data_IF_662403807856
#
_entry.id   IF_662403807856
#
_cell.length_a   1.000
_cell.length_b   1.000
_cell.length_c   1.000
_cell.angle_alpha   90.00
_cell.angle_beta   90.00
_cell.angle_gamma   90.00
#
_symmetry.space_group_name_H-M   'P 1'
#
loop_
_entity.id
_entity.type
_entity.pdbx_description
1 polymer ?
#
# COMPACT_ATOMS: atom_id res chain seq x y z
N UNK A 1 -37.56 74.97 7.64
CA UNK A 1 -37.43 75.37 6.13
C UNK A 1 -36.34 75.43 5.69
N UNK A 2 -35.98 75.07 4.56
CA UNK A 2 -35.32 75.73 3.44
C UNK A 2 -33.67 75.33 3.81
N UNK A 3 -33.25 73.96 2.72
CA UNK A 3 -33.00 73.98 1.48
C UNK A 3 -31.34 75.15 1.15
N UNK A 4 -30.59 73.83 0.73
CA UNK A 4 -29.46 73.83 -0.72
C UNK A 4 -28.21 74.86 0.02
N UNK A 5 -26.97 74.23 0.07
CA UNK A 5 -26.08 74.80 -0.72
C UNK A 5 -24.68 73.78 -1.00
N UNK A 6 -24.70 73.73 -2.46
CA UNK A 6 -23.94 72.74 -3.23
C UNK A 6 -22.30 73.20 -3.12
N UNK A 7 -21.29 72.51 -2.53
CA UNK A 7 -20.02 73.04 -2.68
C UNK A 7 -19.34 71.82 -3.54
N UNK A 8 -19.15 72.07 -4.73
CA UNK A 8 -18.16 70.93 -5.25
C UNK A 8 -16.64 71.13 -4.88
N UNK A 9 -15.69 70.50 -4.63
CA UNK A 9 -14.13 70.55 -4.73
C UNK A 9 -14.25 69.27 -5.14
N UNK A 10 -13.12 69.72 -6.56
CA UNK A 10 -12.63 68.34 -7.66
C UNK A 10 -11.32 68.30 -7.15
N UNK A 11 -11.29 66.55 -6.77
CA UNK A 11 -10.51 65.93 -6.32
C UNK A 11 -9.73 65.33 -8.02
N UNK A 12 -8.83 65.82 -7.50
CA UNK A 12 -7.21 65.54 -8.48
C UNK A 12 -7.17 63.70 -8.71
N UNK A 13 -7.18 63.51 -9.92
CA UNK A 13 -6.57 61.81 -10.09
C UNK A 13 -5.26 61.84 -9.96
N UNK A 14 -4.19 61.20 -9.40
CA UNK A 14 -3.56 60.76 -9.28
C UNK A 14 -3.34 59.14 -9.73
N UNK A 15 -3.35 58.93 -10.72
CA UNK A 15 -3.74 57.40 -11.47
C UNK A 15 -1.57 56.72 -11.45
N UNK A 16 -1.24 56.25 -10.33
CA UNK A 16 -0.19 55.53 -10.24
C UNK A 16 -0.32 54.04 -11.23
N UNK A 17 0.54 54.50 -12.43
CA UNK A 17 0.69 53.42 -12.97
C UNK A 17 1.71 52.27 -12.30
N UNK A 18 1.23 51.29 -11.30
CA UNK A 18 2.11 50.05 -11.23
C UNK A 18 2.01 49.18 -12.54
N UNK A 19 3.61 48.93 -12.36
CA UNK A 19 4.13 48.11 -13.43
C UNK A 19 3.36 46.76 -12.70
N UNK A 20 2.80 46.31 -12.74
CA UNK A 20 2.36 45.33 -12.63
C UNK A 20 3.26 44.31 -13.23
N UNK A 21 4.48 43.38 -12.60
CA UNK A 21 5.36 42.26 -12.83
C UNK A 21 4.44 41.35 -13.28
N UNK A 22 4.68 40.60 -14.02
CA UNK A 22 4.27 39.28 -14.40
C UNK A 22 4.48 38.42 -13.43
N UNK A 23 4.49 37.81 -12.31
CA UNK A 23 5.04 37.03 -11.73
C UNK A 23 4.47 35.80 -12.06
N UNK A 24 4.90 34.68 -12.93
CA UNK A 24 4.27 33.69 -13.55
C UNK A 24 3.78 33.04 -11.99
N UNK A 25 2.65 32.79 -12.34
CA UNK A 25 2.17 31.55 -11.58
C UNK A 25 3.64 30.03 -11.54
N UNK A 26 3.54 29.79 -10.21
CA UNK A 26 4.41 28.02 -9.75
C UNK A 26 3.58 27.72 -10.40
N UNK A 27 4.34 26.68 -11.27
CA UNK A 27 3.65 25.57 -12.10
C UNK A 27 3.14 24.93 -11.40
N UNK A 28 1.91 23.93 -11.51
CA UNK A 28 1.65 22.89 -10.17
C UNK A 28 1.95 21.74 -10.60
N UNK A 29 2.70 21.06 -9.22
CA UNK A 29 3.23 20.13 -9.02
C UNK A 29 2.97 18.86 -10.63
N UNK A 30 3.03 18.33 -10.65
CA UNK A 30 3.28 17.61 -12.14
C UNK A 30 2.62 16.28 -10.86
N UNK A 31 1.47 15.63 -11.01
CA UNK A 31 1.03 14.96 -10.82
C UNK A 31 2.12 13.86 -11.12
N UNK A 32 2.43 12.98 -10.16
CA UNK A 32 3.32 11.38 -10.39
C UNK A 32 2.30 10.69 -10.80
N UNK A 33 2.88 9.88 -11.79
CA UNK A 33 1.73 8.98 -13.04
C UNK A 33 1.34 8.00 -11.74
N UNK A 34 0.38 7.64 -11.45
CA UNK A 34 -0.16 6.24 -10.69
C UNK A 34 0.05 5.40 -11.53
N UNK A 35 0.66 5.07 -13.00
CA UNK A 35 1.15 4.22 -13.31
C UNK A 35 2.67 3.96 -12.81
N UNK A 36 3.30 3.03 -12.24
CA UNK A 36 4.61 2.44 -11.58
C UNK A 36 4.85 2.51 -13.23
N UNK A 37 6.06 2.76 -13.74
CA UNK A 37 6.57 2.42 -15.16
C UNK A 37 7.02 0.98 -15.29
N UNK A 38 6.98 0.45 -16.32
CA UNK A 38 7.51 -1.24 -16.27
C UNK A 38 8.97 -0.93 -15.92
N UNK A 39 9.85 -0.01 -16.21
CA UNK A 39 11.11 0.31 -15.66
C UNK A 39 10.91 0.14 -14.41
N UNK A 40 10.16 0.84 -13.38
CA UNK A 40 10.04 0.77 -11.98
C UNK A 40 10.04 -0.63 -11.32
N UNK A 41 8.74 -1.22 -12.27
CA UNK A 41 8.43 -3.01 -11.72
C UNK A 41 9.82 -3.35 -12.09
N UNK A 42 10.39 -3.39 -12.80
CA UNK A 42 11.86 -4.37 -13.30
C UNK A 42 13.00 -3.96 -11.77
N UNK A 43 12.83 -3.17 -11.93
CA UNK A 43 13.67 -2.34 -10.80
C UNK A 43 13.22 -3.00 -9.00
N UNK A 44 12.26 -2.53 -9.24
CA UNK A 44 11.84 -3.25 -7.72
C UNK A 44 11.76 -4.78 -7.64
N UNK A 45 11.63 -5.65 -8.63
CA UNK A 45 11.76 -6.96 -8.88
C UNK A 45 13.47 -7.55 -9.05
N UNK A 46 14.26 -6.25 -9.16
CA UNK A 46 15.46 -6.97 -9.01
C UNK A 46 15.81 -6.27 -7.58
N UNK A 47 15.35 -5.46 -7.44
CA UNK A 47 15.70 -5.30 -5.26
C UNK A 47 15.03 -5.97 -4.49
N UNK A 48 13.71 -7.29 -4.92
CA UNK A 48 13.08 -8.36 -4.53
C UNK A 48 14.19 -9.40 -4.33
N UNK A 49 14.75 -9.90 -5.73
CA UNK A 49 15.90 -10.87 -5.61
C UNK A 49 16.84 -10.27 -4.68
N UNK A 50 17.72 -9.09 -4.66
CA UNK A 50 18.88 -8.79 -4.39
C UNK A 50 18.81 -8.89 -2.47
N UNK A 51 17.33 -8.58 -2.28
CA UNK A 51 17.38 -8.94 -0.42
C UNK A 51 17.09 -10.80 -0.17
N UNK A 52 17.32 -11.12 -1.01
CA UNK A 52 16.87 -12.69 -1.11
C UNK A 52 15.47 -13.18 -1.28
N UNK A 53 14.82 -12.51 -2.06
CA UNK A 53 13.23 -13.01 -2.24
C UNK A 53 13.55 -13.75 -3.81
N UNK A 54 12.15 -13.97 -3.87
CA UNK A 54 11.68 -14.57 -5.37
C UNK A 54 10.38 -13.96 -5.56
N UNK A 55 10.85 -13.62 -7.05
CA UNK A 55 9.65 -12.53 -7.78
C UNK A 55 8.52 -13.47 -8.05
N UNK A 56 7.46 -13.65 -7.84
CA UNK A 56 6.62 -14.60 -8.30
C UNK A 56 5.38 -13.52 -9.26
N UNK A 57 4.62 -13.85 -10.24
CA UNK A 57 2.95 -13.46 -10.62
C UNK A 57 2.06 -14.46 -10.31
N UNK A 58 0.91 -13.79 -9.42
CA UNK A 58 0.18 -14.22 -8.81
C UNK A 58 -1.17 -13.88 -9.14
N UNK A 59 -2.25 -14.19 -9.66
CA UNK A 59 -3.51 -14.04 -10.33
C UNK A 59 -4.37 -13.63 -9.22
N UNK A 60 -5.37 -12.37 -8.81
CA UNK A 60 -6.26 -12.54 -7.88
C UNK A 60 -7.22 -13.25 -8.35
N UNK A 61 -7.98 -13.92 -7.20
CA UNK A 61 -9.70 -14.73 -7.76
C UNK A 61 -9.99 -14.64 -6.47
N UNK A 62 -11.27 -14.67 -6.71
CA UNK A 62 -12.45 -14.93 -5.80
C UNK A 62 -13.15 -16.72 -5.68
N UNK A 63 -13.87 -17.05 -4.84
CA UNK A 63 -14.64 -18.31 -4.73
C UNK A 63 -12.83 -19.51 -4.68
N UNK A 64 -11.55 -19.23 -3.95
CA UNK A 64 -10.66 -19.81 -3.47
C UNK A 64 -11.08 -21.02 -2.55
N UNK A 65 -12.44 -20.84 -1.59
CA UNK A 65 -12.85 -21.79 -0.88
C UNK A 65 -13.44 -23.18 -1.26
N UNK A 66 -13.49 -23.14 -2.91
CA UNK A 66 -14.06 -24.28 -3.60
C UNK A 66 -13.24 -24.65 -4.39
N UNK A 67 -13.20 -25.51 -5.41
CA UNK A 67 -12.31 -26.60 -6.30
C UNK A 67 -11.42 -25.37 -7.13
N UNK A 68 -10.55 -26.30 -7.77
CA UNK A 68 -9.77 -24.69 -8.22
C UNK A 68 -10.27 -24.71 -9.70
N UNK A 69 -11.44 -25.37 -10.04
CA UNK A 69 -11.81 -25.23 -11.42
C UNK A 69 -13.17 -23.93 -11.15
N UNK A 70 -13.39 -23.99 -10.73
CA UNK A 70 -14.60 -22.64 -10.04
C UNK A 70 -13.95 -21.72 -9.85
N UNK A 71 -12.68 -21.47 -9.42
CA UNK A 71 -11.82 -20.14 -9.02
C UNK A 71 -12.14 -19.15 -10.56
N UNK A 72 -12.43 -17.89 -9.43
CA UNK A 72 -13.00 -16.94 -10.99
C UNK A 72 -11.59 -16.03 -11.13
N UNK A 73 -11.02 -15.43 -11.64
CA UNK A 73 -9.70 -14.62 -12.26
C UNK A 73 -10.12 -13.26 -12.07
N UNK A 74 -9.76 -12.47 -11.26
CA UNK A 74 -9.71 -11.10 -11.09
C UNK A 74 -8.89 -10.08 -11.41
N UNK A 75 -9.14 -8.99 -12.29
CA UNK A 75 -7.52 -8.58 -13.54
C UNK A 75 -6.64 -8.89 -13.26
N UNK A 76 -5.47 -8.18 -13.57
CA UNK A 76 -4.80 -8.62 -14.27
C UNK A 76 -4.05 -9.33 -13.37
N UNK A 77 -2.70 -10.53 -13.11
CA UNK A 77 -1.86 -11.02 -12.66
C UNK A 77 -0.56 -9.60 -11.70
N UNK A 78 -0.98 -10.22 -10.31
CA UNK A 78 0.24 -8.91 -9.89
C UNK A 78 1.57 -9.59 -9.58
N UNK A 79 2.83 -8.86 -9.24
CA UNK A 79 3.57 -9.50 -9.24
C UNK A 79 3.89 -9.08 -7.57
N UNK A 80 4.57 -10.07 -6.76
CA UNK A 80 4.97 -10.42 -5.36
C UNK A 80 6.66 -10.81 -5.13
N UNK A 81 6.73 -10.18 -4.14
CA UNK A 81 8.31 -10.61 -4.05
C UNK A 81 7.60 -11.96 -2.77
N UNK A 82 8.51 -12.93 -3.01
CA UNK A 82 8.21 -14.39 -1.59
C UNK A 82 9.57 -14.19 -1.41
N UNK A 83 9.56 -14.34 0.34
CA UNK A 83 10.49 -14.42 1.12
C UNK A 83 10.29 -15.79 1.49
N UNK A 84 11.55 -16.61 2.11
CA UNK A 84 11.47 -18.09 2.61
C UNK A 84 12.25 -18.52 3.17
N UNK A 85 12.53 -18.84 4.59
CA UNK A 85 13.59 -19.42 5.31
C UNK A 85 14.29 -20.71 4.51
N UNK A 86 15.27 -19.97 4.07
CA UNK A 86 16.19 -21.40 3.18
C UNK A 86 16.70 -22.40 4.15
N UNK A 87 16.99 -22.24 5.99
CA UNK A 87 17.89 -23.40 6.45
C UNK A 87 16.97 -23.77 7.60
N UNK A 88 15.79 -23.71 7.76
CA UNK A 88 14.72 -24.41 8.72
C UNK A 88 13.71 -25.38 7.59
N UNK A 89 13.24 -26.96 8.99
CA UNK A 89 12.49 -27.16 8.65
C UNK A 89 10.99 -26.79 7.93
N UNK A 90 10.80 -25.31 8.59
CA UNK A 90 9.49 -24.74 9.00
C UNK A 90 9.05 -24.04 7.42
N UNK A 91 10.12 -23.88 5.97
CA UNK A 91 10.08 -23.43 4.74
C UNK A 91 8.87 -22.44 5.34
N UNK A 92 9.01 -21.45 5.89
CA UNK A 92 7.95 -20.63 6.29
C UNK A 92 8.14 -19.46 5.00
N UNK A 93 7.03 -18.81 4.94
CA UNK A 93 6.63 -17.94 3.65
C UNK A 93 6.22 -16.70 4.07
N UNK A 94 6.40 -15.50 3.21
CA UNK A 94 5.79 -14.25 3.25
C UNK A 94 5.70 -13.48 1.93
N UNK A 95 4.40 -12.97 1.68
CA UNK A 95 4.49 -12.36 0.32
C UNK A 95 4.33 -10.70 0.60
N UNK A 96 4.86 -10.25 0.12
CA UNK A 96 4.62 -8.48 0.09
C UNK A 96 4.85 -8.11 -1.51
N UNK A 97 3.89 -7.36 -2.00
CA UNK A 97 3.82 -6.46 -3.24
C UNK A 97 5.00 -5.74 -3.63
N UNK A 98 5.72 -5.90 -4.41
CA UNK A 98 6.86 -5.01 -4.92
C UNK A 98 6.75 -3.61 -4.04
N UNK A 99 5.82 -2.51 -4.75
CA UNK A 99 5.83 -1.62 -4.54
C UNK A 99 5.95 -1.18 -2.81
N UNK A 100 5.60 -2.07 -1.91
CA UNK A 100 5.66 -2.02 -0.69
C UNK A 100 6.86 -2.06 -0.22
N UNK A 101 7.97 -2.90 -0.46
CA UNK A 101 9.65 -2.80 -0.26
C UNK A 101 10.48 -1.84 -1.24
N UNK A 102 9.93 -1.47 -2.21
CA UNK A 102 10.89 -0.33 -2.95
C UNK A 102 10.58 0.97 -2.62
N UNK A 103 8.98 1.39 -1.90
CA UNK A 103 8.43 2.60 -1.72
C UNK A 103 9.62 3.80 -0.80
N UNK A 104 10.20 4.74 -1.84
CA UNK A 104 10.75 5.89 -0.89
C UNK A 104 9.98 6.22 -0.09
N UNK A 105 8.81 6.15 0.77
CA UNK A 105 8.11 6.63 1.66
C UNK A 105 7.35 5.43 2.15
N UNK A 106 7.09 5.67 3.16
CA UNK A 106 6.06 4.35 4.28
C UNK A 106 4.73 3.55 3.19
N UNK A 107 4.70 3.06 3.15
CA UNK A 107 3.60 2.07 2.56
C UNK A 107 2.53 2.04 3.67
N UNK A 108 1.44 1.71 3.65
CA UNK A 108 -0.17 1.62 5.04
C UNK A 108 0.34 -0.04 4.87
N UNK A 109 0.73 -0.64 4.30
CA UNK A 109 0.82 -2.34 4.50
C UNK A 109 2.67 -2.18 5.45
N UNK A 110 3.83 -1.94 4.93
CA UNK A 110 4.54 -1.56 5.76
C UNK A 110 4.25 -1.26 6.98
N UNK A 111 3.78 0.23 7.02
CA UNK A 111 3.40 0.78 8.84
C UNK A 111 2.85 -0.37 9.33
N UNK A 112 1.81 -1.38 9.06
CA UNK A 112 0.88 -2.06 9.64
C UNK A 112 1.76 -3.51 9.79
N UNK A 113 2.65 -3.72 9.27
CA UNK A 113 4.05 -5.05 9.56
C UNK A 113 4.49 -4.65 10.76
N UNK A 114 5.09 -3.02 10.25
CA UNK A 114 6.16 -2.36 11.97
C UNK A 114 5.51 -2.11 12.84
N UNK A 115 4.22 -1.69 12.65
CA UNK A 115 3.33 -1.44 14.00
C UNK A 115 3.27 -2.41 15.16
N UNK A 116 2.92 -3.97 14.46
CA UNK A 116 2.89 -5.41 15.70
C UNK A 116 1.67 -5.13 16.57
N UNK A 117 0.34 -4.45 15.84
CA UNK A 117 -0.53 -4.33 16.46
C UNK A 117 -1.11 -5.24 17.03
N UNK A 118 -1.55 -5.59 18.20
CA UNK A 118 -2.04 -6.92 18.97
C UNK A 118 -3.20 -7.36 17.83
N UNK A 119 -3.44 -8.61 17.89
CA UNK A 119 -4.49 -9.42 16.84
C UNK A 119 -5.55 -9.16 17.78
N UNK A 120 -6.77 -8.79 17.63
CA UNK A 120 -8.28 -8.44 18.54
C UNK A 120 -8.64 -9.35 18.86
N UNK A 121 -9.01 -9.37 20.51
CA UNK A 121 -9.61 -10.22 21.57
C UNK A 121 -10.94 -10.79 20.49
N UNK A 122 -10.87 -12.41 20.37
CA UNK A 122 -12.14 -12.70 20.31
C UNK A 122 -12.26 -12.80 19.40
N UNK A 123 -11.99 -12.34 17.96
CA UNK A 123 -12.06 -12.18 16.38
C UNK A 123 -13.20 -13.03 15.92
N UNK A 124 -14.11 -12.47 15.64
CA UNK A 124 -14.68 -13.51 14.56
C UNK A 124 -14.50 -14.30 13.46
N UNK A 125 -14.41 -15.31 13.45
CA UNK A 125 -13.94 -15.92 11.64
C UNK A 125 -11.72 -15.96 12.12
N UNK A 126 -11.64 -15.57 10.86
CA UNK A 126 -10.02 -15.53 10.50
C UNK A 126 -9.19 -14.54 11.44
N UNK A 127 -8.19 -14.87 12.04
CA UNK A 127 -7.92 -13.27 13.45
C UNK A 127 -6.82 -12.88 12.41
N UNK A 128 -6.43 -13.30 11.69
CA UNK A 128 -5.21 -12.58 10.89
C UNK A 128 -6.53 -11.38 9.99
N UNK A 129 -6.87 -12.09 9.51
CA UNK A 129 -8.24 -10.83 8.52
C UNK A 129 -8.82 -10.15 9.41
N UNK A 130 -9.11 -10.12 10.50
CA UNK A 130 -9.52 -9.43 11.82
C UNK A 130 -8.66 -8.31 11.84
N UNK A 131 -7.10 -8.56 12.03
CA UNK A 131 -5.85 -8.08 12.34
C UNK A 131 -5.82 -6.92 10.92
N UNK A 132 -6.22 -7.59 9.43
CA UNK A 132 -5.78 -6.87 8.66
C UNK A 132 -7.09 -5.72 8.62
N UNK A 133 -8.02 -6.35 9.12
CA UNK A 133 -9.34 -4.93 9.00
C UNK A 133 -9.32 -3.81 10.01
N UNK A 134 -9.16 -4.22 11.12
CA UNK A 134 -8.10 -3.35 12.44
C UNK A 134 -7.53 -2.62 12.03
N UNK A 135 -6.74 -2.76 10.82
CA UNK A 135 -5.41 -1.94 10.66
C UNK A 135 -5.88 -0.85 9.41
N UNK A 136 -7.45 -1.26 8.92
CA UNK A 136 -7.56 -0.78 8.20
C UNK A 136 -7.81 -1.18 6.55
N UNK A 137 -7.21 -2.13 6.34
CA UNK A 137 -7.01 -3.51 5.32
C UNK A 137 -7.88 -4.26 5.00
N UNK A 138 -7.84 -4.68 4.21
CA UNK A 138 -8.80 -6.07 3.65
C UNK A 138 -8.32 -6.80 3.31
N UNK A 139 -9.08 -8.28 3.08
CA UNK A 139 -8.89 -9.62 2.72
C UNK A 139 -10.13 -9.81 1.68
N UNK A 140 -10.76 -9.32 1.28
CA UNK A 140 -12.20 -9.49 0.80
C UNK A 140 -11.87 -9.30 -0.67
N UNK A 141 -12.16 -10.28 -1.16
CA UNK A 141 -11.79 -10.51 -3.49
C UNK A 141 -13.07 -10.63 -3.64
N UNK A 142 -14.32 -10.44 -3.38
CA UNK A 142 -15.44 -10.45 -3.34
C UNK A 142 -16.65 -10.48 -2.66
N UNK A 143 -18.37 -10.87 -2.62
CA UNK A 143 -19.09 -10.73 -1.70
C UNK A 143 -19.30 -12.35 -0.99
N UNK A 144 -19.57 -12.19 0.18
CA UNK A 144 -19.94 -13.08 1.28
C UNK A 144 -18.84 -14.31 1.43
N UNK A 145 -19.17 -15.28 1.67
CA UNK A 145 -18.37 -16.26 2.59
C UNK A 145 -17.05 -17.69 1.52
N UNK A 146 -17.07 -16.47 0.08
CA UNK A 146 -16.66 -18.09 -0.81
C UNK A 146 -15.03 -17.75 -0.79
N UNK A 147 -14.61 -16.53 0.03
CA UNK A 147 -13.20 -16.61 0.29
C UNK A 147 -12.59 -15.80 -1.04
N UNK A 148 -11.08 -15.69 -1.19
CA UNK A 148 -10.46 -15.34 -2.48
C UNK A 148 -8.74 -14.76 -2.02
N UNK A 149 -8.03 -14.93 -2.96
CA UNK A 149 -6.88 -14.45 -2.99
C UNK A 149 -5.67 -14.36 -3.86
N UNK A 150 -4.90 -14.37 -3.58
CA UNK A 150 -3.53 -14.13 -4.80
C UNK A 150 -3.03 -15.81 -5.30
N UNK A 151 -3.75 -16.33 -6.12
CA UNK A 151 -3.27 -17.62 -6.60
C UNK A 151 -1.99 -17.96 -7.46
N UNK A 152 -1.45 -19.11 -7.23
CA UNK A 152 -0.40 -19.48 -8.07
C UNK A 152 -0.67 -21.16 -8.21
N UNK A 153 -1.45 -21.51 -9.22
CA UNK A 153 -1.44 -22.82 -9.15
C UNK A 153 -0.36 -24.29 -9.43
N UNK A 154 0.39 -23.29 -9.81
CA UNK A 154 2.00 -24.05 -9.93
C UNK A 154 2.76 -23.83 -9.10
N UNK A 155 2.45 -23.22 -7.45
CA UNK A 155 3.61 -23.54 -6.21
C UNK A 155 2.19 -24.50 -5.61
N UNK A 156 2.85 -25.76 -5.44
CA UNK A 156 2.12 -26.61 -4.59
C UNK A 156 2.26 -26.58 -2.84
N UNK A 157 3.39 -25.32 -2.70
CA UNK A 157 3.45 -25.15 -1.18
C UNK A 157 2.72 -24.12 -0.60
N UNK A 158 2.03 -22.87 -1.74
CA UNK A 158 0.89 -21.91 -1.31
C UNK A 158 0.05 -21.68 -2.24
N UNK A 159 -0.68 -22.50 -3.09
CA UNK A 159 -1.36 -22.27 -4.12
C UNK A 159 -2.43 -20.98 -4.22
N UNK A 160 -2.97 -20.31 -2.84
CA UNK A 160 -3.15 -18.96 -2.30
C UNK A 160 -3.11 -18.62 -1.53
N UNK A 161 -2.30 -17.47 -1.72
CA UNK A 161 -2.21 -16.86 -0.39
C UNK A 161 -3.08 -15.39 -0.12
N UNK A 162 -3.71 -15.04 1.03
CA UNK A 162 -4.23 -13.59 1.45
C UNK A 162 -3.88 -12.38 1.49
N UNK A 163 -3.87 -11.55 0.94
CA UNK A 163 -2.76 -10.60 0.99
C UNK A 163 -3.95 -9.71 2.23
N UNK A 164 -3.31 -9.02 3.32
CA UNK A 164 -3.70 -8.02 3.92
C UNK A 164 -3.61 -6.38 2.82
N UNK A 165 -4.90 -6.21 2.21
CA UNK A 165 -4.46 -5.01 0.70
C UNK A 165 -5.04 -3.30 1.65
N UNK A 166 -4.76 -2.25 1.25
CA UNK A 166 -4.43 -1.39 1.92
C UNK A 166 -5.14 -0.42 0.86
N UNK A 167 -5.65 1.25 1.28
CA UNK A 167 -5.99 1.73 0.27
C UNK A 167 -5.01 2.52 -0.89
N UNK A 168 -3.72 2.44 -0.26
CA UNK A 168 -2.89 3.15 -1.02
C UNK A 168 -2.14 2.07 -2.06
N UNK A 169 -3.37 1.25 -2.38
CA UNK A 169 -2.87 -0.39 -3.16
C UNK A 169 -1.58 -0.90 -2.66
N UNK A 170 -0.90 -0.92 -1.55
CA UNK A 170 -0.36 -1.84 -0.98
C UNK A 170 -0.29 -3.00 -0.38
N UNK A 171 0.38 -4.11 -0.43
CA UNK A 171 -0.06 -5.55 0.80
C UNK A 171 0.67 -6.09 0.86
N UNK A 172 0.66 -6.73 2.21
CA UNK A 172 1.34 -7.80 2.49
C UNK A 172 0.52 -9.00 3.01
N UNK A 173 1.08 -9.80 2.98
CA UNK A 173 0.10 -11.79 3.44
C UNK A 173 -0.20 -11.67 4.77
N UNK A 174 -1.93 -11.51 5.20
CA UNK A 174 -2.19 -11.35 6.43
C UNK A 174 -1.75 -11.80 7.32
N UNK A 175 -1.55 -13.11 7.29
CA UNK A 175 -0.36 -13.70 8.15
C UNK A 175 1.00 -13.86 9.18
N UNK A 176 1.58 -12.77 7.93
CA UNK A 176 2.62 -12.25 7.75
C UNK A 176 2.49 -11.25 8.69
N UNK A 177 1.43 -10.29 9.01
CA UNK A 177 1.34 -9.17 9.65
C UNK A 177 0.92 -10.45 11.06
N UNK A 178 0.18 -10.98 11.06
CA UNK A 178 -0.52 -11.21 12.67
C UNK A 178 0.62 -12.08 13.35
N UNK A 179 1.54 -13.47 12.43
CA UNK A 179 2.37 -13.71 13.39
C UNK A 179 3.49 -12.55 13.98
N UNK A 180 3.68 -11.63 12.99
CA UNK A 180 5.18 -10.89 13.30
C UNK A 180 4.29 -9.91 14.54
N UNK A 181 3.34 -9.76 14.80
CA UNK A 181 2.50 -9.23 15.73
C UNK A 181 2.79 -9.78 17.20
N UNK A 182 2.88 -10.75 16.89
CA UNK A 182 2.93 -11.89 18.27
C UNK A 182 4.81 -11.94 18.56
N UNK A 183 5.12 -11.81 17.90
CA UNK A 183 6.70 -11.79 17.53
C UNK A 183 7.55 -13.10 16.85
N UNK A 184 7.02 -13.49 15.70
CA UNK A 184 7.09 -14.80 15.16
C UNK A 184 7.35 -14.10 13.40
N UNK A 185 8.55 -14.14 13.40
CA UNK A 185 9.20 -13.89 11.78
C UNK A 185 8.70 -15.22 10.95
N UNK A 186 7.81 -14.77 9.80
CA UNK A 186 7.40 -15.93 8.79
C UNK A 186 8.10 -15.49 7.55
N UNK A 187 8.89 -16.22 6.58
CA UNK A 187 10.05 -16.04 6.12
C UNK A 187 11.25 -15.19 6.50
N UNK A 188 11.38 -14.01 6.21
CA UNK A 188 12.03 -12.86 6.44
C UNK A 188 11.41 -11.62 7.83
N UNK A 189 12.52 -11.40 8.16
CA UNK A 189 11.99 -10.13 9.05
C UNK A 189 11.40 -8.64 8.07
N UNK A 190 10.78 -8.39 7.62
CA UNK A 190 10.20 -7.34 6.40
C UNK A 190 11.02 -6.06 6.98
N UNK A 191 11.03 -5.92 8.13
CA UNK A 191 11.64 -4.56 8.68
C UNK A 191 12.63 -4.67 8.41
N UNK A 192 13.72 -5.45 8.21
CA UNK A 192 15.04 -4.91 7.43
C UNK A 192 15.24 -5.04 5.88
N UNK A 193 13.90 -4.90 5.08
CA UNK A 193 14.05 -5.18 3.50
C UNK A 193 13.34 -3.92 3.18
N UNK A 194 12.46 -3.19 4.10
CA UNK A 194 11.60 -1.82 3.70
C UNK A 194 13.15 -0.93 2.70
N UNK A 195 13.24 -0.05 1.55
CA UNK A 195 13.34 0.37 1.36
C UNK A 195 13.67 2.34 1.94
N UNK A 196 12.76 2.39 2.50
CA UNK A 196 12.42 4.03 3.09
C UNK A 196 13.21 4.34 3.93
N UNK A 197 13.49 5.30 4.55
CA UNK A 197 14.12 5.57 5.88
C UNK A 197 13.50 5.25 7.21
N UNK A 198 13.53 4.15 7.82
CA UNK A 198 12.51 4.11 8.93
C UNK A 198 12.89 5.47 10.06
N UNK A 199 13.71 6.06 10.07
CA UNK A 199 14.47 6.83 11.68
C UNK A 199 13.59 8.23 11.03
N UNK A 200 12.90 8.28 9.87
CA UNK A 200 12.00 9.46 9.69
C UNK A 200 10.47 9.18 9.99
N UNK A 201 10.32 7.78 10.30
CA UNK A 201 8.92 7.69 11.10
C UNK A 201 8.66 8.33 12.67
N UNK A 202 7.36 8.84 12.74
CA UNK A 202 7.05 8.63 14.10
C UNK A 202 7.49 7.47 15.03
N UNK A 203 7.68 7.74 16.21
CA UNK A 203 8.13 7.06 17.56
C UNK A 203 6.85 5.91 17.69
N UNK A 204 5.44 6.34 16.96
CA UNK A 204 4.46 5.63 17.31
C UNK A 204 4.12 4.36 16.61
N UNK A 205 5.39 4.47 15.66
CA UNK A 205 5.40 3.13 14.74
C UNK A 205 7.11 2.33 15.38
#
# INVERSE_FOLDING_TARGET
MRTRDRWTIGTVLLVAVGLAGCTEPAAPPTASDPATSAADMAEAAAYCEEQGGEVQQRQPAWQTNLDEEDWVPLGDPVAVCRFQTLDDDADSRIYVDLVTITSDEPTLAALAYLSRTEIPDDPPGNPASALCSSLGGTTSFGSGTAGGGLTAPDDPDDPVVAPCTFADGSFIDEWGIAYYAEGTVRGIDLAGVFSFDRSTLPEVF
#
